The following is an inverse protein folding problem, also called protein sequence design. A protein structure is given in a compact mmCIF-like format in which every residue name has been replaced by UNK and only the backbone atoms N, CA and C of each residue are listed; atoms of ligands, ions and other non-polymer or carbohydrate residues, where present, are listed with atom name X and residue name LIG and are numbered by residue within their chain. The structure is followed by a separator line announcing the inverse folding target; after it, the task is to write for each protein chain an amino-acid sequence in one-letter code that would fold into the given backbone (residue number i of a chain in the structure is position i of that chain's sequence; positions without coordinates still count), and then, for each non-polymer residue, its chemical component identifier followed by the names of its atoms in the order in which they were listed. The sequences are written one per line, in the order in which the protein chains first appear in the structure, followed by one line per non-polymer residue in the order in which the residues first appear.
data_IF_009788173213
#
_entry.id   IF_009788173213
#
_cell.length_a   1.000
_cell.length_b   1.000
_cell.length_c   1.000
_cell.angle_alpha   90.00
_cell.angle_beta   90.00
_cell.angle_gamma   90.00
#
_symmetry.space_group_name_H-M   'P 1'
#
loop_
_entity.id
_entity.type
_entity.pdbx_description
1 polymer ?
#
# COMPACT_ATOMS: atom_id res chain seq x y z
N UNK A 1 -54.34 -3.51 -32.77
CA UNK A 1 -53.77 -2.90 -34.46
C UNK A 1 -51.86 -3.33 -34.74
N UNK A 2 -51.70 -3.98 -34.76
CA UNK A 2 -49.63 -4.51 -34.60
C UNK A 2 -49.11 -3.64 -35.25
N UNK A 3 -48.14 -3.37 -35.10
CA UNK A 3 -46.38 -3.14 -35.51
C UNK A 3 -46.55 -3.95 -37.03
N UNK A 4 -47.21 -5.19 -37.08
CA UNK A 4 -46.59 -6.27 -38.16
C UNK A 4 -47.64 -5.73 -39.27
N UNK A 5 -49.51 -5.04 -39.14
CA UNK A 5 -49.95 -4.80 -39.81
C UNK A 5 -49.61 -3.21 -40.68
N UNK A 6 -49.18 -2.45 -39.46
CA UNK A 6 -48.15 -0.74 -40.70
C UNK A 6 -47.32 -1.59 -41.13
N UNK A 7 -46.63 -2.23 -40.44
CA UNK A 7 -45.45 -2.80 -41.70
C UNK A 7 -45.84 -3.32 -42.93
N UNK A 8 -46.47 -4.22 -43.32
CA UNK A 8 -47.56 -4.71 -44.66
C UNK A 8 -48.12 -3.85 -45.39
N UNK A 9 -48.54 -2.57 -44.63
CA UNK A 9 -49.26 -1.75 -45.38
C UNK A 9 -48.48 -0.18 -45.79
N UNK A 10 -47.25 -0.42 -45.10
CA UNK A 10 -45.79 0.35 -46.40
C UNK A 10 -45.75 -0.67 -46.74
N UNK A 11 -45.61 -1.80 -47.16
CA UNK A 11 -45.01 -1.78 -48.34
C UNK A 11 -45.39 -2.51 -49.53
N UNK A 12 -46.97 -1.83 -49.30
CA UNK A 12 -48.20 -2.16 -50.22
C UNK A 12 -48.40 -0.59 -50.87
N UNK A 13 -47.85 0.02 -50.33
CA UNK A 13 -47.79 1.81 -50.59
C UNK A 13 -46.72 1.98 -51.72
N UNK A 14 -45.43 1.13 -51.42
CA UNK A 14 -44.70 1.01 -52.55
C UNK A 14 -44.59 0.25 -53.83
N UNK A 15 -45.41 0.35 -54.64
CA UNK A 15 -45.83 -0.49 -55.89
C UNK A 15 -44.04 -0.61 -56.63
N UNK A 16 -43.39 -1.58 -56.20
CA UNK A 16 -41.92 -1.43 -56.72
C UNK A 16 -41.77 -2.53 -58.14
N UNK A 17 -42.01 -1.41 -59.06
CA UNK A 17 -42.21 -2.26 -60.39
C UNK A 17 -40.81 -2.49 -61.02
N UNK A 18 -40.76 -3.50 -61.89
CA UNK A 18 -39.35 -4.06 -62.69
C UNK A 18 -38.36 -2.84 -63.16
N UNK A 19 -39.19 -1.46 -63.61
CA UNK A 19 -38.49 -0.79 -64.26
C UNK A 19 -37.65 0.08 -64.05
N UNK A 20 -37.77 0.19 -62.36
CA UNK A 20 -37.31 1.69 -61.81
C UNK A 20 -36.00 1.15 -60.99
N UNK A 21 -34.49 0.74 -61.58
CA UNK A 21 -33.48 1.03 -60.72
C UNK A 21 -33.10 1.82 -59.95
N UNK A 22 -32.92 3.05 -60.20
CA UNK A 22 -32.87 4.20 -58.89
C UNK A 22 -34.05 4.40 -58.14
N UNK A 23 -35.27 3.79 -58.77
CA UNK A 23 -36.45 4.30 -57.04
C UNK A 23 -35.79 3.52 -56.04
N UNK A 24 -35.33 2.06 -56.51
CA UNK A 24 -35.10 0.96 -55.46
C UNK A 24 -33.78 1.40 -55.09
N UNK A 25 -32.45 1.83 -55.66
CA UNK A 25 -31.58 2.56 -55.09
C UNK A 25 -31.68 3.30 -53.96
N UNK A 26 -32.55 4.99 -54.43
CA UNK A 26 -33.24 5.85 -53.34
C UNK A 26 -33.77 5.11 -52.01
N UNK A 27 -34.67 4.16 -52.48
CA UNK A 27 -35.11 3.51 -51.01
C UNK A 27 -34.52 2.81 -50.18
N UNK A 28 -33.35 1.74 -50.79
CA UNK A 28 -32.05 1.29 -50.00
C UNK A 28 -31.36 2.28 -49.58
N UNK A 29 -31.02 3.04 -50.21
CA UNK A 29 -30.02 4.57 -49.83
C UNK A 29 -30.88 5.04 -48.67
N UNK A 30 -32.07 5.42 -48.64
CA UNK A 30 -32.55 6.41 -47.11
C UNK A 30 -32.62 5.44 -46.13
N UNK A 31 -33.31 3.92 -46.26
CA UNK A 31 -33.84 2.96 -45.17
C UNK A 31 -31.73 2.95 -44.61
N UNK A 32 -30.56 2.74 -45.40
CA UNK A 32 -29.60 2.98 -44.93
C UNK A 32 -28.96 4.00 -44.26
N UNK A 33 -29.14 4.96 -45.10
CA UNK A 33 -29.10 6.34 -44.19
C UNK A 33 -29.82 6.84 -42.76
N UNK A 34 -31.24 6.11 -42.48
CA UNK A 34 -32.05 6.19 -41.71
C UNK A 34 -31.58 5.41 -40.20
N UNK A 35 -31.15 4.08 -41.32
CA UNK A 35 -30.66 2.90 -39.98
C UNK A 35 -29.53 3.40 -39.48
N UNK A 36 -28.69 4.41 -39.78
CA UNK A 36 -26.85 5.05 -40.23
C UNK A 36 -27.54 5.83 -38.43
N UNK A 37 -28.30 6.67 -38.90
CA UNK A 37 -28.78 7.91 -38.39
C UNK A 37 -28.98 7.25 -36.84
N UNK A 38 -30.01 6.20 -36.91
CA UNK A 38 -30.72 5.55 -35.88
C UNK A 38 -29.41 5.19 -34.78
N UNK A 39 -28.65 4.20 -35.22
CA UNK A 39 -27.40 3.62 -34.86
C UNK A 39 -26.06 4.40 -34.35
N UNK A 40 -25.81 5.93 -35.22
CA UNK A 40 -25.52 6.87 -34.52
C UNK A 40 -25.65 7.65 -33.31
N UNK A 41 -27.11 7.85 -33.42
CA UNK A 41 -27.49 8.63 -31.99
C UNK A 41 -27.77 7.40 -31.16
N UNK A 42 -27.95 6.20 -31.78
CA UNK A 42 -28.47 4.86 -30.32
C UNK A 42 -27.09 4.74 -29.51
N UNK A 43 -25.60 4.83 -30.06
CA UNK A 43 -24.69 4.44 -29.78
C UNK A 43 -23.83 5.73 -29.50
N UNK A 44 -24.03 6.96 -29.64
CA UNK A 44 -24.14 8.28 -29.17
C UNK A 44 -24.59 8.08 -27.38
N UNK A 45 -25.76 8.28 -27.58
CA UNK A 45 -26.49 8.17 -26.59
C UNK A 45 -26.17 6.91 -25.05
N UNK A 46 -25.84 5.78 -25.97
CA UNK A 46 -25.43 4.76 -24.84
C UNK A 46 -23.92 4.67 -24.14
N UNK A 47 -23.14 5.71 -25.38
CA UNK A 47 -22.01 5.86 -25.02
C UNK A 47 -22.03 7.14 -23.73
N UNK A 48 -22.59 7.89 -24.25
CA UNK A 48 -22.47 9.22 -23.17
C UNK A 48 -23.20 8.51 -21.91
N UNK A 49 -24.34 7.56 -21.68
CA UNK A 49 -24.82 7.17 -20.64
C UNK A 49 -23.91 6.26 -19.73
N UNK A 50 -22.78 5.41 -20.40
CA UNK A 50 -21.91 4.74 -20.08
C UNK A 50 -20.81 5.47 -19.59
N UNK A 51 -20.77 6.52 -20.46
CA UNK A 51 -19.33 7.58 -19.87
C UNK A 51 -19.73 8.28 -18.17
N UNK A 52 -21.11 7.90 -18.51
CA UNK A 52 -21.75 9.45 -17.17
C UNK A 52 -21.97 8.23 -15.83
N UNK A 53 -22.16 7.12 -16.15
CA UNK A 53 -22.67 6.11 -15.17
C UNK A 53 -20.61 5.58 -14.47
N UNK A 54 -20.13 5.81 -15.65
CA UNK A 54 -18.84 5.48 -14.90
C UNK A 54 -17.83 6.77 -14.47
N UNK A 55 -18.28 8.05 -14.47
CA UNK A 55 -18.15 8.96 -14.02
C UNK A 55 -18.60 9.18 -12.35
N UNK A 56 -19.81 8.60 -12.42
CA UNK A 56 -20.53 8.47 -10.77
C UNK A 56 -20.31 7.62 -9.53
N UNK A 57 -19.19 6.57 -10.53
CA UNK A 57 -18.95 5.51 -9.74
C UNK A 57 -17.64 6.06 -9.09
N UNK A 58 -16.83 6.56 -9.99
CA UNK A 58 -15.48 7.12 -9.41
C UNK A 58 -15.37 7.24 -8.54
N UNK A 59 -14.77 7.60 -7.78
CA UNK A 59 -14.31 8.43 -6.22
C UNK A 59 -13.58 9.66 -6.28
N UNK A 60 -12.54 8.93 -6.34
CA UNK A 60 -11.28 9.99 -6.38
C UNK A 60 -10.94 9.99 -8.36
N UNK A 61 -11.22 12.18 -8.63
CA UNK A 61 -10.69 12.05 -9.40
C UNK A 61 -8.99 12.52 -9.91
N UNK A 62 -8.46 13.14 -8.59
CA UNK A 62 -7.08 13.59 -8.67
C UNK A 62 -6.58 12.99 -7.84
N UNK A 63 -5.27 11.76 -8.82
CA UNK A 63 -4.71 10.97 -8.03
C UNK A 63 -3.18 11.77 -7.67
N UNK A 64 -2.71 12.77 -8.12
CA UNK A 64 -1.68 13.54 -7.58
C UNK A 64 -1.76 14.66 -7.68
N UNK A 65 -0.89 15.66 -6.77
CA UNK A 65 -1.45 17.06 -6.52
C UNK A 65 0.28 17.43 -6.75
N UNK A 66 0.37 19.13 -6.89
CA UNK A 66 1.56 19.40 -7.12
C UNK A 66 0.77 21.22 -5.99
N UNK A 67 1.86 21.49 -5.37
CA UNK A 67 1.70 22.54 -4.46
C UNK A 67 2.12 24.13 -5.36
N UNK A 68 1.26 25.01 -5.43
CA UNK A 68 1.12 26.18 -6.67
C UNK A 68 2.31 27.04 -6.48
N UNK A 69 3.55 26.87 -5.10
CA UNK A 69 4.59 27.94 -5.05
C UNK A 69 5.60 27.45 -4.95
N UNK A 70 5.56 26.23 -3.67
CA UNK A 70 6.91 25.34 -3.48
C UNK A 70 7.08 24.01 -4.00
N UNK A 71 6.17 24.02 -5.31
CA UNK A 71 6.27 22.78 -6.06
C UNK A 71 6.78 20.98 -5.58
N UNK A 72 5.77 21.52 -4.23
CA UNK A 72 5.87 20.22 -3.54
C UNK A 72 4.93 19.53 -4.03
N UNK A 73 5.48 18.18 -4.38
CA UNK A 73 4.50 16.92 -4.87
C UNK A 73 3.61 16.31 -3.69
N UNK A 74 2.85 15.48 -3.97
CA UNK A 74 2.26 14.58 -3.01
C UNK A 74 0.95 13.70 -4.16
N UNK A 75 0.66 12.74 -2.84
CA UNK A 75 -0.43 11.41 -3.76
C UNK A 75 -1.41 12.12 -3.23
N UNK A 76 -3.33 11.74 -3.39
CA UNK A 76 -4.51 11.44 -2.74
C UNK A 76 -4.62 9.94 -2.61
N UNK A 77 -4.29 9.51 -1.56
CA UNK A 77 -4.47 8.10 -1.13
C UNK A 77 -5.31 7.41 -1.40
N UNK A 78 -6.21 8.73 -0.87
CA UNK A 78 -8.20 8.31 -1.53
C UNK A 78 -9.18 8.69 -0.62
N UNK A 79 -10.40 8.45 -1.27
CA UNK A 79 -11.14 8.91 -0.72
C UNK A 79 -12.18 7.80 0.45
N UNK A 80 -12.54 7.87 1.61
CA UNK A 80 -12.94 7.29 2.48
C UNK A 80 -14.42 7.31 3.11
N UNK A 81 -15.65 6.82 2.97
CA UNK A 81 -16.63 7.16 3.92
C UNK A 81 -16.78 5.58 5.13
N UNK A 82 -17.97 6.56 5.92
CA UNK A 82 -18.64 5.46 6.67
C UNK A 82 -19.70 5.08 6.21
N UNK A 83 -20.64 4.02 7.02
CA UNK A 83 -21.69 2.91 6.14
C UNK A 83 -22.49 3.89 5.96
N UNK A 84 -22.98 4.84 6.54
CA UNK A 84 -24.33 5.70 6.42
C UNK A 84 -23.98 6.50 5.28
N UNK A 85 -22.45 7.27 4.66
CA UNK A 85 -22.51 7.63 3.53
C UNK A 85 -22.17 9.57 3.91
N UNK A 86 -22.26 9.60 5.21
CA UNK A 86 -22.25 11.30 5.89
C UNK A 86 -21.27 11.58 6.06
N UNK A 87 -20.41 10.92 6.26
CA UNK A 87 -18.52 11.29 6.54
C UNK A 87 -18.00 10.77 5.39
N UNK A 88 -16.96 11.82 5.33
CA UNK A 88 -15.55 10.98 3.83
C UNK A 88 -14.54 12.12 4.68
N UNK A 89 -13.52 11.15 4.45
CA UNK A 89 -11.99 11.37 4.35
C UNK A 89 -11.33 11.43 3.32
N UNK A 90 -10.48 12.55 2.74
CA UNK A 90 -9.71 12.47 1.58
C UNK A 90 -8.34 12.37 2.24
N UNK A 91 -7.53 11.54 1.99
CA UNK A 91 -6.42 10.86 2.85
C UNK A 91 -5.20 11.57 1.72
N UNK A 92 -4.71 12.43 2.10
CA UNK A 92 -3.39 13.22 0.96
C UNK A 92 -1.67 12.83 1.56
N UNK A 93 -0.82 12.36 0.90
CA UNK A 93 0.29 12.21 1.38
C UNK A 93 1.20 12.89 0.84
N UNK A 94 2.51 13.39 1.54
CA UNK A 94 3.18 14.82 0.51
C UNK A 94 4.56 14.01 0.51
N UNK A 95 4.81 14.21 -0.63
CA UNK A 95 6.45 13.23 -1.15
C UNK A 95 7.82 13.67 -0.51
N UNK A 96 7.69 15.13 0.42
CA UNK A 96 8.62 15.51 1.39
C UNK A 96 8.13 15.95 2.74
N UNK A 97 7.89 15.09 3.68
CA UNK A 97 6.67 15.38 4.35
C UNK A 97 8.02 16.57 5.89
N UNK A 98 9.39 16.53 5.32
CA UNK A 98 9.75 17.66 6.03
C UNK A 98 9.60 19.28 5.43
N UNK A 99 9.13 18.94 4.43
CA UNK A 99 8.58 20.25 4.34
C UNK A 99 7.19 21.02 3.95
N UNK A 100 6.62 20.12 5.19
CA UNK A 100 4.76 20.59 5.24
C UNK A 100 4.80 21.30 6.92
N UNK A 101 3.99 22.00 7.15
CA UNK A 101 3.24 22.29 8.46
C UNK A 101 2.89 20.86 8.88
N UNK A 102 3.12 21.12 10.34
CA UNK A 102 2.52 19.80 11.33
C UNK A 102 1.74 20.19 12.15
N UNK A 103 1.57 22.20 12.13
CA UNK A 103 0.00 22.38 13.08
C UNK A 103 -1.21 22.22 11.65
N UNK A 104 -2.19 21.91 12.29
CA UNK A 104 -2.96 21.61 11.94
C UNK A 104 -3.93 23.15 11.04
N UNK A 105 -3.86 24.25 12.16
CA UNK A 105 -4.06 25.84 12.10
C UNK A 105 -3.20 26.39 11.16
N UNK A 106 -2.23 25.59 10.50
CA UNK A 106 -1.83 26.72 9.61
C UNK A 106 -2.30 25.81 7.96
N UNK A 107 -3.83 25.68 7.87
CA UNK A 107 -4.37 25.24 6.33
C UNK A 107 -5.75 25.61 6.63
N UNK A 108 -6.56 25.94 5.64
CA UNK A 108 -7.53 25.96 5.50
C UNK A 108 -8.38 25.85 3.86
N UNK A 109 -9.30 25.11 4.12
CA UNK A 109 -9.67 24.84 2.89
C UNK A 109 -11.09 25.49 2.31
N UNK A 110 -11.56 25.35 1.19
CA UNK A 110 -12.41 25.55 0.26
C UNK A 110 -13.81 24.74 -0.52
N UNK A 111 -14.34 24.21 0.04
CA UNK A 111 -14.98 23.06 -0.96
C UNK A 111 -15.99 23.92 -2.11
N UNK A 112 -15.93 23.90 -3.15
CA UNK A 112 -17.27 23.50 -3.77
C UNK A 112 -17.48 22.74 -4.89
N UNK A 113 -19.12 22.39 -4.65
CA UNK A 113 -19.79 21.82 -5.88
C UNK A 113 -19.22 21.81 -7.86
N UNK A 114 -18.46 20.84 -7.60
CA UNK A 114 -18.54 20.95 -9.50
C UNK A 114 -19.28 20.45 -10.59
N UNK A 115 -20.04 21.07 -11.11
CA UNK A 115 -21.60 20.80 -11.55
C UNK A 115 -20.97 20.48 -13.03
N UNK A 116 -20.32 19.92 -13.52
CA UNK A 116 -20.01 20.13 -15.48
C UNK A 116 -20.13 18.48 -15.69
N UNK A 117 -20.41 17.63 -15.42
CA UNK A 117 -20.68 16.51 -15.89
C UNK A 117 -21.90 15.36 -15.54
N UNK A 118 -22.18 15.68 -14.19
CA UNK A 118 -23.01 14.62 -13.32
C UNK A 118 -24.52 15.38 -13.67
N UNK A 119 -24.59 16.52 -12.90
CA UNK A 119 -26.10 16.83 -12.80
C UNK A 119 -25.95 18.57 -13.60
N UNK A 120 -27.29 19.00 -13.87
CA UNK A 120 -27.60 20.36 -14.68
C UNK A 120 -27.96 21.58 -13.77
N UNK A 121 -27.92 20.90 -12.14
CA UNK A 121 -28.52 22.06 -11.63
C UNK A 121 -27.17 21.98 -10.96
N UNK A 122 -26.74 23.37 -9.85
CA UNK A 122 -25.69 23.97 -9.10
C UNK A 122 -25.60 22.83 -8.03
N UNK A 123 -24.67 21.54 -7.44
CA UNK A 123 -24.52 21.01 -6.35
C UNK A 123 -24.61 21.90 -5.00
N UNK A 124 -25.56 21.83 -4.00
CA UNK A 124 -25.69 22.37 -2.93
C UNK A 124 -24.19 21.54 -1.82
N UNK A 125 -23.14 22.54 -1.60
CA UNK A 125 -22.22 22.40 -0.81
C UNK A 125 -23.05 22.50 1.29
N UNK A 126 -24.05 23.13 1.16
CA UNK A 126 -24.49 23.47 2.43
C UNK A 126 -24.99 22.03 3.64
N UNK A 127 -24.51 23.00 4.77
CA UNK A 127 -24.62 21.60 5.77
C UNK A 127 -23.65 20.74 6.09
N UNK A 128 -22.21 20.86 5.21
CA UNK A 128 -21.09 20.09 5.42
C UNK A 128 -20.66 20.50 6.04
N UNK A 129 -20.03 20.58 7.03
CA UNK A 129 -18.66 21.10 8.13
C UNK A 129 -17.03 19.91 7.87
N UNK A 130 -15.87 20.63 8.33
CA UNK A 130 -14.81 20.15 7.74
C UNK A 130 -14.13 20.41 8.74
N UNK A 131 -13.15 19.61 9.42
CA UNK A 131 -11.85 19.31 10.08
C UNK A 131 -10.40 19.26 9.04
N UNK A 132 -9.59 19.05 9.53
CA UNK A 132 -7.88 19.34 8.97
C UNK A 132 -7.39 18.46 10.01
N UNK A 133 -6.64 17.64 9.71
CA UNK A 133 -5.71 16.72 10.24
C UNK A 133 -5.02 16.10 10.32
N UNK A 134 -3.35 16.41 10.54
CA UNK A 134 -1.81 16.17 10.35
C UNK A 134 -1.65 15.05 11.09
N UNK A 135 -1.27 13.58 10.32
CA UNK A 135 -0.96 12.05 10.82
C UNK A 135 0.81 12.80 11.76
N UNK A 136 0.75 13.13 12.55
CA UNK A 136 2.44 12.96 13.18
C UNK A 136 3.16 13.63 12.05
N UNK A 137 4.02 13.19 11.69
CA UNK A 137 5.30 13.51 11.11
C UNK A 137 5.63 12.47 10.06
N UNK A 138 4.77 11.72 9.53
CA UNK A 138 4.64 10.76 8.82
C UNK A 138 4.40 11.52 7.35
N UNK A 139 4.12 12.78 7.09
CA UNK A 139 3.84 13.34 5.85
C UNK A 139 2.42 13.17 5.25
N UNK A 140 1.44 12.10 6.00
CA UNK A 140 -0.38 11.87 5.82
C UNK A 140 -0.65 13.36 6.14
N UNK A 141 -1.40 14.05 5.46
CA UNK A 141 -2.58 14.68 5.77
C UNK A 141 -4.30 14.71 5.22
N UNK A 142 -5.07 14.99 6.30
CA UNK A 142 -6.60 14.20 5.65
C UNK A 142 -7.77 15.28 6.01
N UNK A 143 -8.66 15.74 4.73
CA UNK A 143 -9.90 16.40 5.27
C UNK A 143 -10.98 15.49 5.36
N UNK A 144 -11.63 15.72 7.20
CA UNK A 144 -12.50 14.86 7.11
C UNK A 144 -13.56 16.19 6.53
N UNK A 145 -14.79 15.49 6.02
CA UNK A 145 -16.16 15.88 5.85
C UNK A 145 -17.23 15.13 6.31
N UNK A 146 -17.98 15.86 7.02
CA UNK A 146 -19.11 15.61 7.71
C UNK A 146 -20.77 16.42 7.51
N UNK A 147 -21.55 15.85 6.93
CA UNK A 147 -22.21 15.79 6.29
C UNK A 147 -24.08 15.85 7.01
N UNK A 148 -24.85 16.42 7.19
CA UNK A 148 -26.09 16.39 7.65
C UNK A 148 -27.14 15.49 6.90
N UNK A 149 -26.94 15.10 5.72
CA UNK A 149 -27.29 13.86 4.96
C UNK A 149 -26.11 13.20 4.32
N UNK A 150 -26.10 12.19 3.92
CA UNK A 150 -25.55 11.35 3.16
C UNK A 150 -25.26 11.74 1.69
N UNK A 151 -23.99 11.62 1.04
CA UNK A 151 -23.35 12.56 0.26
C UNK A 151 -24.08 12.15 -1.18
N UNK A 152 -24.00 13.19 -1.82
CA UNK A 152 -25.24 12.79 -3.37
C UNK A 152 -24.05 12.10 -4.29
N UNK A 153 -24.02 11.92 -5.14
CA UNK A 153 -23.16 11.41 -6.19
C UNK A 153 -23.13 12.65 -7.20
N UNK A 154 -21.45 13.46 -6.71
CA UNK A 154 -21.51 14.69 -7.08
C UNK A 154 -19.97 14.93 -6.62
N UNK A 155 -19.34 15.64 -8.09
CA UNK A 155 -17.80 15.89 -7.71
C UNK A 155 -18.03 17.17 -6.64
N UNK A 156 -16.98 17.00 -6.14
CA UNK A 156 -16.51 18.31 -5.19
C UNK A 156 -15.32 18.59 -5.71
N UNK A 157 -15.27 19.80 -5.20
CA UNK A 157 -13.84 20.55 -5.87
C UNK A 157 -13.24 21.14 -4.27
N UNK A 158 -12.31 20.19 -3.60
CA UNK A 158 -11.67 20.69 -2.20
C UNK A 158 -10.78 21.37 -2.46
N UNK A 159 -10.33 22.85 -2.11
CA UNK A 159 -9.08 23.43 -2.55
C UNK A 159 -8.57 23.50 -1.09
N UNK A 160 -7.80 22.90 -0.64
CA UNK A 160 -6.69 23.46 0.18
C UNK A 160 -5.49 24.49 0.44
N UNK A 161 -5.35 25.24 1.16
CA UNK A 161 -4.41 26.23 0.99
C UNK A 161 -3.76 26.09 2.58
N UNK A 162 -2.41 26.56 2.39
CA UNK A 162 -1.42 27.05 3.39
C UNK A 162 -1.29 28.02 3.82
N UNK A 163 -1.77 28.69 5.30
CA UNK A 163 -1.77 29.83 5.99
C UNK A 163 -0.15 30.24 5.94
N UNK A 164 0.43 29.22 6.26
CA UNK A 164 2.08 29.21 6.78
C UNK A 164 2.91 29.02 5.24
N UNK A 165 4.52 29.11 5.54
CA UNK A 165 4.99 28.59 4.07
C UNK A 165 5.09 26.92 4.51
N UNK A 166 5.22 26.67 3.33
CA UNK A 166 5.58 25.17 3.73
C UNK A 166 6.94 24.76 3.66
N UNK A 167 7.51 25.18 2.94
CA UNK A 167 9.30 25.32 2.79
C UNK A 167 9.91 26.23 3.49
N UNK A 168 11.08 25.95 3.80
CA UNK A 168 11.91 26.68 3.87
C UNK A 168 13.18 27.61 2.50
N UNK A 169 12.75 26.70 1.57
CA UNK A 169 13.63 26.91 0.53
C UNK A 169 13.14 28.91 0.03
N UNK A 170 14.42 29.32 -0.48
CA UNK A 170 13.94 30.32 -0.59
C UNK A 170 13.15 30.81 -2.10
N UNK A 171 12.36 31.47 -1.99
CA UNK A 171 12.00 31.89 -2.83
C UNK A 171 12.02 32.81 -3.82
N UNK A 172 13.06 32.20 -4.65
CA UNK A 172 12.86 32.60 -6.18
C UNK A 172 11.44 33.17 -7.00
N UNK A 173 10.88 34.04 -5.71
CA UNK A 173 9.36 34.37 -6.44
C UNK A 173 9.72 35.89 -6.62
N UNK A 174 9.75 36.18 -8.09
CA UNK A 174 9.52 37.20 -8.78
C UNK A 174 7.89 37.25 -9.13
N UNK A 175 6.99 37.47 -7.92
CA UNK A 175 5.74 37.52 -8.24
C UNK A 175 5.73 39.14 -8.04
N UNK A 176 5.40 40.03 -8.65
CA UNK A 176 4.86 41.35 -7.98
C UNK A 176 3.77 41.75 -7.79
N UNK A 177 4.19 41.97 -6.17
CA UNK A 177 2.72 42.23 -5.07
C UNK A 177 1.60 42.91 -5.78
N UNK A 178 2.03 43.87 -6.85
CA UNK A 178 1.38 44.74 -7.41
C UNK A 178 0.16 43.78 -8.40
N UNK A 179 0.16 43.13 -9.05
CA UNK A 179 -0.18 42.80 -10.38
C UNK A 179 -1.48 41.44 -9.83
N UNK A 180 -1.57 41.38 -8.65
CA UNK A 180 -2.86 40.14 -8.52
C UNK A 180 -4.36 41.22 -8.03
N UNK A 181 -4.83 41.27 -8.57
CA UNK A 181 -6.21 41.13 -8.59
C UNK A 181 -7.03 40.29 -7.53
N UNK A 182 -7.09 40.51 -6.11
CA UNK A 182 -7.74 39.64 -5.34
C UNK A 182 -7.07 39.49 -4.18
N UNK A 183 -7.19 38.38 -3.00
CA UNK A 183 -6.96 38.10 -2.22
C UNK A 183 -5.45 37.78 -1.72
N UNK A 184 -4.42 38.90 -1.27
CA UNK A 184 -3.32 38.60 -1.78
C UNK A 184 -2.58 37.44 -0.85
N UNK A 185 -3.35 36.48 0.30
CA UNK A 185 -3.13 35.57 0.67
C UNK A 185 -3.27 34.09 0.09
N UNK A 186 -3.71 34.22 -1.25
CA UNK A 186 -3.72 33.06 -2.42
C UNK A 186 -2.22 33.39 -3.09
N UNK A 187 -1.86 34.75 -3.26
CA UNK A 187 -0.72 34.65 -3.76
C UNK A 187 0.78 34.77 -3.02
N UNK A 188 0.53 34.38 -1.26
CA UNK A 188 1.46 34.91 -0.66
C UNK A 188 1.89 33.09 -0.34
N UNK A 189 0.70 32.01 -0.14
CA UNK A 189 1.08 30.91 0.13
C UNK A 189 0.47 29.58 -0.80
N UNK A 190 0.64 28.38 -0.26
CA UNK A 190 0.51 27.32 -1.13
C UNK A 190 -0.84 26.97 -1.20
N UNK A 191 -0.98 26.76 -2.24
CA UNK A 191 -2.58 25.95 -2.62
C UNK A 191 -2.72 24.59 -3.19
N UNK A 192 -3.20 23.74 -3.58
CA UNK A 192 -3.30 22.59 -4.17
C UNK A 192 -4.91 22.36 -3.94
N UNK A 193 -5.63 21.48 -5.08
CA UNK A 193 -7.03 21.19 -5.36
C UNK A 193 -6.62 19.71 -5.57
N UNK A 194 -8.56 19.32 -4.97
CA UNK A 194 -8.35 17.76 -4.97
C UNK A 194 -9.72 17.32 -5.51
N UNK A 195 -10.49 16.72 -6.95
CA UNK A 195 -11.42 16.46 -7.44
C UNK A 195 -11.71 15.31 -6.63
N UNK A 196 -13.36 14.97 -6.12
CA UNK A 196 -13.73 13.55 -5.67
C UNK A 196 -15.12 13.44 -5.18
N UNK A 197 -15.83 12.56 -4.96
CA UNK A 197 -17.26 11.96 -5.43
C UNK A 197 -17.53 11.25 -3.97
N UNK A 198 -17.58 11.51 -2.85
CA UNK A 198 -18.07 10.44 -1.74
C UNK A 198 -19.07 9.93 -1.81
N UNK A 199 -19.76 10.27 -2.69
CA UNK A 199 -21.38 9.40 -2.88
C UNK A 199 -21.21 8.38 -3.78
N UNK A 200 -19.71 8.06 -4.56
CA UNK A 200 -19.73 7.06 -5.33
C UNK A 200 -19.67 5.38 -4.98
N UNK A 201 -19.92 4.76 -5.95
CA UNK A 201 -19.95 3.40 -5.12
C UNK A 201 -18.62 2.60 -5.51
N UNK A 202 -17.45 3.45 -5.50
CA UNK A 202 -15.77 3.14 -5.40
C UNK A 202 -15.44 3.77 -4.43
N UNK A 203 -16.25 4.46 -3.19
CA UNK A 203 -15.63 5.42 -2.10
C UNK A 203 -15.64 3.63 -0.89
N UNK A 204 -13.89 3.58 -0.52
CA UNK A 204 -14.13 2.91 0.30
C UNK A 204 -14.49 3.31 1.57
N UNK A 205 -14.97 2.26 2.57
CA UNK A 205 -16.17 2.28 3.32
C UNK A 205 -14.82 1.87 5.06
N UNK A 206 -14.58 2.73 5.94
CA UNK A 206 -13.49 2.58 6.68
C UNK A 206 -14.07 2.45 8.17
N UNK A 207 -13.96 1.91 9.41
CA UNK A 207 -14.67 1.44 9.98
C UNK A 207 -14.32 2.72 11.73
N UNK A 208 -13.15 2.84 11.06
CA UNK A 208 -12.48 4.72 11.73
C UNK A 208 -13.75 5.74 12.38
N UNK A 209 -14.49 6.04 10.75
CA UNK A 209 -15.03 6.87 10.52
C UNK A 209 -16.62 6.60 10.72
N UNK A 210 -17.00 5.47 11.28
CA UNK A 210 -17.97 5.17 12.11
C UNK A 210 -18.20 5.59 13.70
N UNK A 211 -17.27 5.82 14.50
CA UNK A 211 -16.56 6.14 15.36
C UNK A 211 -17.80 7.56 16.09
N UNK A 212 -18.09 7.80 17.25
CA UNK A 212 -18.52 8.84 17.71
C UNK A 212 -17.71 10.48 17.64
N UNK A 213 -16.47 9.97 17.56
CA UNK A 213 -15.29 11.22 18.01
C UNK A 213 -13.89 10.39 16.75
N UNK A 214 -13.91 10.76 16.09
CA UNK A 214 -12.85 10.53 14.76
C UNK A 214 -11.57 10.30 15.99
N UNK A 215 -10.72 9.37 15.20
CA UNK A 215 -9.65 8.59 15.75
C UNK A 215 -8.59 8.74 14.74
N UNK A 216 -7.34 9.88 15.08
CA UNK A 216 -6.83 9.71 13.75
C UNK A 216 -5.78 8.78 13.69
N UNK A 217 -5.39 8.58 14.81
CA UNK A 217 -4.75 6.99 14.96
C UNK A 217 -5.34 5.66 14.15
N UNK A 218 -6.33 5.87 14.60
CA UNK A 218 -7.42 4.23 13.64
C UNK A 218 -7.44 4.66 12.47
N UNK A 219 -7.88 5.71 11.80
CA UNK A 219 -7.79 6.02 10.67
C UNK A 219 -6.41 6.04 9.63
N UNK A 220 -5.62 6.28 10.69
CA UNK A 220 -3.97 6.38 9.59
C UNK A 220 -3.90 4.93 9.89
N UNK A 221 -4.26 3.90 10.44
CA UNK A 221 -3.90 2.24 10.68
C UNK A 221 -4.72 1.95 9.73
N UNK A 222 -6.26 2.02 9.42
CA UNK A 222 -7.50 1.80 8.62
C UNK A 222 -6.73 1.85 6.90
N UNK A 223 -6.89 2.75 7.07
CA UNK A 223 -6.15 3.25 5.05
C UNK A 223 -4.68 3.46 5.28
N UNK A 224 -3.78 3.51 5.47
CA UNK A 224 -2.40 3.13 5.68
C UNK A 224 -1.77 1.83 5.51
N UNK A 225 -1.49 1.71 7.13
CA UNK A 225 -0.72 0.26 7.85
C UNK A 225 -1.17 -0.95 7.74
N UNK A 226 -2.83 -0.83 7.77
CA UNK A 226 -3.59 -2.44 7.46
C UNK A 226 -3.17 -3.09 5.80
N UNK A 227 -3.14 -2.74 5.19
CA UNK A 227 -3.04 -3.09 4.07
C UNK A 227 -1.25 -3.74 4.11
N UNK A 228 -0.29 -2.83 4.28
CA UNK A 228 1.29 -3.03 4.83
C UNK A 228 1.10 -3.78 5.42
N UNK A 229 0.90 -4.13 6.84
CA UNK A 229 1.18 -4.99 7.57
C UNK A 229 0.49 -6.61 6.87
N UNK A 230 -0.48 -6.73 6.49
CA UNK A 230 -1.10 -8.10 5.63
C UNK A 230 -0.02 -8.13 4.83
N UNK A 231 0.37 -7.35 3.60
CA UNK A 231 1.46 -7.75 2.93
C UNK A 231 2.86 -8.35 3.30
N UNK A 232 3.46 -7.47 4.67
CA UNK A 232 4.61 -7.57 5.85
C UNK A 232 4.46 -9.35 6.14
N UNK A 233 3.06 -9.34 6.68
CA UNK A 233 2.85 -10.89 7.61
C UNK A 233 2.93 -12.19 6.22
N UNK A 234 2.53 -11.60 4.65
CA UNK A 234 2.67 -12.61 4.23
C UNK A 234 3.72 -13.02 3.69
N UNK A 235 4.84 -11.82 3.75
CA UNK A 235 6.53 -11.51 3.22
C UNK A 235 6.96 -12.69 4.75
N UNK A 236 6.43 -12.77 6.22
CA UNK A 236 7.28 -13.57 7.34
C UNK A 236 7.01 -14.91 7.28
N UNK A 237 5.41 -15.23 6.54
CA UNK A 237 5.02 -16.64 6.57
C UNK A 237 5.64 -17.33 4.98
N UNK A 238 6.22 -16.52 4.27
CA UNK A 238 7.03 -17.05 2.70
C UNK A 238 8.39 -17.22 2.76
N UNK A 239 8.90 -16.35 4.11
CA UNK A 239 10.49 -16.34 4.67
C UNK A 239 10.39 -17.78 5.30
N UNK A 240 9.31 -18.15 6.34
CA UNK A 240 9.34 -19.49 7.30
C UNK A 240 9.53 -20.67 6.30
N UNK A 241 8.45 -20.44 5.27
CA UNK A 241 8.58 -21.71 4.52
C UNK A 241 10.00 -21.80 3.42
N UNK A 242 10.70 -20.74 3.29
CA UNK A 242 11.83 -20.75 2.37
C UNK A 242 13.14 -21.13 4.06
N UNK A 243 12.78 -20.87 5.18
CA UNK A 243 13.58 -21.76 6.04
C UNK A 243 13.30 -22.91 6.51
N UNK A 244 11.95 -23.29 6.28
CA UNK A 244 11.83 -24.67 6.63
C UNK A 244 12.40 -25.33 5.37
N UNK A 245 12.57 -25.32 4.17
CA UNK A 245 12.70 -26.00 3.13
C UNK A 245 14.19 -26.00 3.20
N UNK A 246 15.42 -24.49 3.55
CA UNK A 246 16.52 -24.87 3.92
C UNK A 246 17.37 -25.76 5.57
N UNK A 247 16.17 -26.07 6.36
CA UNK A 247 16.36 -26.65 7.05
C UNK A 247 16.46 -28.57 6.65
N UNK A 248 15.30 -29.25 5.88
CA UNK A 248 14.66 -29.84 5.10
C UNK A 248 15.91 -30.11 4.41
N UNK A 249 16.63 -29.42 3.56
CA UNK A 249 18.00 -29.46 3.13
C UNK A 249 19.30 -29.95 3.57
N UNK A 250 19.41 -29.17 4.77
CA UNK A 250 20.78 -29.29 5.69
C UNK A 250 20.22 -30.89 6.31
N UNK A 251 19.26 -31.39 6.49
CA UNK A 251 19.02 -32.97 7.16
C UNK A 251 19.11 -33.60 5.84
N UNK A 252 18.65 -33.59 4.55
CA UNK A 252 19.49 -34.36 3.73
C UNK A 252 20.64 -34.19 3.92
N UNK A 253 21.47 -33.68 3.26
CA UNK A 253 22.90 -33.07 3.08
C UNK A 253 23.63 -34.02 4.27
N UNK A 254 23.33 -33.57 5.17
CA UNK A 254 23.68 -34.45 6.70
C UNK A 254 23.72 -35.97 6.34
N UNK A 255 23.08 -36.27 6.37
CA UNK A 255 22.24 -37.62 5.94
C UNK A 255 23.08 -38.06 4.83
N UNK A 256 23.94 -37.03 3.63
CA UNK A 256 24.22 -37.30 2.64
C UNK A 256 25.97 -37.65 2.67
N UNK A 257 26.16 -36.92 3.78
CA UNK A 257 27.42 -36.59 4.70
C UNK A 257 28.00 -38.03 4.83
N UNK A 258 26.96 -38.52 5.93
CA UNK A 258 27.63 -39.55 6.93
C UNK A 258 27.80 -40.94 5.71
N UNK A 259 26.85 -41.18 4.77
CA UNK A 259 26.82 -41.92 3.63
C UNK A 259 27.78 -41.95 2.35
N UNK A 260 28.99 -40.69 2.57
CA UNK A 260 29.69 -40.46 1.37
C UNK A 260 31.20 -41.28 1.93
N UNK A 261 31.91 -41.49 1.20
CA UNK A 261 32.66 -42.46 2.05
C UNK A 261 33.99 -42.38 0.32
N UNK A 262 35.43 -41.76 0.69
CA UNK A 262 36.66 -41.96 -0.55
C UNK A 262 37.67 -42.54 -0.05
N UNK A 263 37.99 -43.99 0.02
CA UNK A 263 38.86 -44.79 0.11
C UNK A 263 38.80 -44.82 1.40
N UNK A 264 37.96 -45.18 2.15
CA UNK A 264 37.35 -44.58 3.63
C UNK A 264 37.40 -43.78 4.71
N UNK A 265 38.10 -42.80 3.77
CA UNK A 265 37.71 -41.75 4.33
C UNK A 265 35.98 -41.16 4.68
N UNK A 266 35.41 -39.90 5.33
CA UNK A 266 34.37 -39.44 5.22
C UNK A 266 34.63 -38.27 6.10
N UNK A 267 33.71 -37.28 5.84
CA UNK A 267 33.50 -35.91 6.74
C UNK A 267 32.26 -36.29 8.05
N UNK A 268 33.41 -36.04 9.23
CA UNK A 268 32.94 -35.86 10.08
C UNK A 268 31.66 -34.28 10.51
N UNK A 269 30.35 -34.75 10.74
CA UNK A 269 29.10 -33.39 11.04
C UNK A 269 30.15 -32.32 11.81
N UNK A 270 30.05 -30.52 11.01
CA UNK A 270 30.78 -30.07 11.09
C UNK A 270 29.48 -29.59 12.96
N UNK A 271 30.60 -28.58 13.36
CA UNK A 271 30.00 -27.94 14.15
C UNK A 271 29.44 -26.76 13.89
N UNK A 272 27.77 -26.69 14.39
CA UNK A 272 26.91 -25.90 13.74
C UNK A 272 26.74 -24.51 15.06
N UNK A 273 27.10 -23.45 14.48
CA UNK A 273 27.17 -22.55 14.91
C UNK A 273 25.81 -22.58 16.15
N UNK A 274 25.88 -21.66 17.15
CA UNK A 274 25.07 -21.64 18.06
C UNK A 274 23.46 -21.12 17.75
N UNK A 275 23.32 -19.99 16.66
CA UNK A 275 22.64 -19.46 16.51
C UNK A 275 21.63 -20.30 15.61
N UNK A 276 21.88 -21.31 15.14
CA UNK A 276 21.34 -22.34 13.92
C UNK A 276 21.62 -23.59 14.77
N UNK A 277 21.79 -24.03 15.42
CA UNK A 277 21.92 -25.54 16.41
C UNK A 277 20.48 -25.36 16.95
N UNK A 278 19.59 -26.11 17.08
CA UNK A 278 18.49 -26.89 17.76
C UNK A 278 17.36 -25.74 17.17
N UNK A 279 17.23 -25.14 15.91
CA UNK A 279 16.29 -24.27 15.45
C UNK A 279 15.41 -25.57 14.72
N UNK A 280 14.00 -25.61 14.82
CA UNK A 280 13.03 -26.17 13.81
C UNK A 280 12.05 -25.17 14.06
N UNK A 281 11.26 -25.46 12.70
CA UNK A 281 10.05 -24.47 11.96
C UNK A 281 8.64 -25.44 12.18
N UNK A 282 7.82 -25.15 13.08
CA UNK A 282 6.95 -26.16 13.38
C UNK A 282 5.30 -25.51 12.71
N UNK A 283 4.37 -26.05 12.68
CA UNK A 283 3.13 -25.80 11.87
C UNK A 283 2.73 -25.85 10.71
N UNK A 284 1.86 -25.63 9.70
CA UNK A 284 1.51 -25.72 8.82
C UNK A 284 1.19 -24.20 7.89
N UNK A 285 1.88 -24.55 6.57
CA UNK A 285 1.53 -22.69 6.02
C UNK A 285 0.33 -22.97 5.32
N UNK A 286 0.09 -21.73 4.59
CA UNK A 286 -1.28 -21.22 4.59
C UNK A 286 -2.06 -22.54 3.10
N UNK A 287 -0.89 -22.81 2.54
CA UNK A 287 -1.26 -23.55 1.41
C UNK A 287 -1.79 -25.17 2.17
N UNK A 288 -1.03 -25.61 3.14
CA UNK A 288 -0.97 -26.80 3.96
C UNK A 288 -2.80 -27.03 4.81
N UNK A 289 -2.70 -25.59 5.46
CA UNK A 289 -3.86 -25.27 6.38
C UNK A 289 -5.41 -25.78 5.69
N UNK A 290 -6.14 -26.28 6.23
CA UNK A 290 -7.95 -26.61 5.71
C UNK A 290 -8.90 -25.30 5.90
N UNK A 291 -8.45 -24.31 6.49
CA UNK A 291 -8.73 -23.08 6.38
C UNK A 291 -8.13 -21.96 5.75
N UNK A 292 -7.46 -22.13 5.22
CA UNK A 292 -6.07 -21.59 4.47
C UNK A 292 -5.27 -20.29 5.23
N UNK A 293 -5.26 -20.71 7.03
CA UNK A 293 -4.49 -19.54 7.81
C UNK A 293 -3.43 -20.27 8.40
N UNK A 294 -2.02 -19.64 7.78
CA UNK A 294 -0.43 -20.11 8.23
C UNK A 294 -0.46 -20.51 9.87
N UNK A 295 -0.06 -21.39 10.02
CA UNK A 295 0.34 -21.57 11.62
C UNK A 295 1.79 -21.66 11.81
N UNK A 296 2.94 -21.71 11.02
CA UNK A 296 4.43 -21.55 11.10
C UNK A 296 4.91 -20.92 12.17
N UNK A 297 5.51 -20.79 13.02
CA UNK A 297 6.33 -20.65 13.78
C UNK A 297 8.04 -21.14 13.65
N UNK A 298 8.74 -20.46 13.92
CA UNK A 298 10.22 -20.51 14.01
C UNK A 298 10.63 -21.05 15.86
N UNK A 299 10.58 -22.05 15.86
CA UNK A 299 11.25 -22.37 17.44
C UNK A 299 12.82 -22.58 17.43
N UNK A 300 12.81 -21.41 18.37
CA UNK A 300 14.61 -21.39 18.05
C UNK A 300 14.99 -20.66 19.94
N UNK A 301 16.58 -21.68 20.43
CA UNK A 301 16.96 -21.01 21.71
C UNK A 301 17.99 -19.73 21.77
N UNK A 302 17.99 -19.09 20.58
CA UNK A 302 18.58 -17.74 20.31
C UNK A 302 18.42 -16.96 18.96
N UNK A 303 17.97 -15.70 19.22
CA UNK A 303 17.70 -14.90 18.31
C UNK A 303 19.33 -14.51 17.55
N UNK A 304 19.28 -14.06 16.02
CA UNK A 304 20.47 -13.51 15.52
C UNK A 304 20.63 -12.55 16.42
N UNK A 305 22.42 -11.47 16.32
CA UNK A 305 22.52 -10.59 16.54
C UNK A 305 21.96 -9.42 16.00
N UNK A 306 21.67 -8.73 16.99
CA UNK A 306 20.19 -7.42 16.19
C UNK A 306 18.99 -7.63 15.79
N UNK A 307 18.53 -8.97 15.76
CA UNK A 307 17.15 -9.96 15.59
C UNK A 307 16.20 -9.63 16.74
N UNK A 308 14.99 -9.78 16.38
CA UNK A 308 14.12 -9.74 17.33
C UNK A 308 13.00 -11.05 17.50
N UNK A 309 12.98 -11.43 18.82
CA UNK A 309 12.00 -12.43 18.97
C UNK A 309 10.46 -11.68 19.22
N UNK A 310 9.55 -11.87 18.24
CA UNK A 310 8.60 -11.33 18.22
C UNK A 310 6.84 -12.24 17.82
N UNK A 311 6.13 -12.23 18.60
CA UNK A 311 4.98 -13.50 18.27
C UNK A 311 4.29 -12.23 17.74
N UNK A 312 4.71 -12.04 16.47
CA UNK A 312 3.77 -11.15 15.53
C UNK A 312 2.46 -11.86 14.94
N UNK A 313 2.08 -12.64 15.03
CA UNK A 313 0.77 -13.75 14.98
C UNK A 313 -0.49 -13.55 16.11
N UNK A 314 0.04 -13.10 17.52
CA UNK A 314 -0.68 -13.20 18.52
C UNK A 314 -1.07 -11.44 18.84
N UNK A 315 -1.19 -10.71 18.03
CA UNK A 315 -1.32 -8.90 18.32
C UNK A 315 -1.26 -8.33 16.62
N UNK A 316 -1.52 -7.13 16.29
CA UNK A 316 -1.39 -6.66 15.39
C UNK A 316 -0.84 -5.13 15.78
N UNK A 317 -0.40 -4.36 14.36
CA UNK A 317 0.48 -3.04 14.43
C UNK A 317 -0.76 -2.34 15.59
N UNK A 318 -1.80 -1.87 15.32
CA UNK A 318 -3.13 -1.20 16.39
C UNK A 318 -2.67 -1.53 17.79
N UNK A 319 -2.38 -2.84 18.30
CA UNK A 319 -2.57 -3.11 19.24
C UNK A 319 -1.23 -3.00 19.94
N UNK A 320 0.01 -2.97 19.25
CA UNK A 320 1.82 -2.43 19.12
C UNK A 320 2.16 -3.58 19.81
N UNK A 321 3.50 -3.76 19.50
CA UNK A 321 4.79 -4.61 19.64
C UNK A 321 5.67 -4.12 20.55
N UNK A 322 5.67 -2.92 20.66
CA UNK A 322 7.44 -2.38 21.51
C UNK A 322 6.92 -2.20 22.78
N UNK A 323 5.50 -2.57 23.15
CA UNK A 323 5.68 -2.86 24.85
C UNK A 323 5.75 -4.01 25.32
N UNK A 324 5.68 -4.68 24.38
CA UNK A 324 6.27 -6.58 24.83
C UNK A 324 7.42 -6.51 24.54
N UNK A 325 8.16 -6.09 24.30
CA UNK A 325 9.66 -5.76 23.57
C UNK A 325 11.07 -4.71 24.01
N UNK A 326 10.10 -3.80 24.76
CA UNK A 326 11.09 -2.25 25.20
C UNK A 326 11.17 -3.12 26.55
N UNK A 327 12.75 -3.01 27.52
CA UNK A 327 12.49 -2.98 28.46
C UNK A 327 12.09 -1.56 29.06
N UNK A 328 11.50 -1.60 30.46
CA UNK A 328 10.71 -0.55 31.37
C UNK A 328 11.87 0.42 31.60
N UNK A 329 11.72 1.85 30.97
CA UNK A 329 12.66 3.14 31.43
C UNK A 329 13.80 3.37 30.39
N UNK A 330 13.68 2.50 29.24
CA UNK A 330 14.25 2.43 27.89
C UNK A 330 13.64 3.36 27.17
N UNK A 331 13.86 3.90 26.21
CA UNK A 331 13.54 4.72 25.14
C UNK A 331 13.75 3.67 23.40
N UNK A 332 12.66 3.56 22.72
CA UNK A 332 12.33 3.37 21.69
C UNK A 332 13.82 3.68 20.46
N UNK A 333 14.41 4.68 21.09
CA UNK A 333 15.30 4.99 19.90
C UNK A 333 16.71 4.24 20.82
N UNK A 334 17.00 4.21 21.74
CA UNK A 334 17.81 3.89 22.66
C UNK A 334 17.95 2.27 22.14
N UNK A 335 16.59 1.39 22.58
CA UNK A 335 16.80 0.03 21.92
C UNK A 335 16.56 -0.70 20.39
N UNK A 336 16.37 0.79 19.62
CA UNK A 336 16.76 0.03 18.61
C UNK A 336 18.36 1.00 17.88
N UNK A 337 18.94 1.51 18.65
CA UNK A 337 20.40 1.76 17.58
C UNK A 337 21.10 0.82 19.03
N UNK A 338 20.79 0.36 20.09
CA UNK A 338 21.69 -1.20 20.65
C UNK A 338 21.16 -2.44 19.74
N UNK A 339 20.50 -2.80 19.53
CA UNK A 339 19.77 -4.17 18.22
C UNK A 339 20.59 -3.71 16.57
N UNK A 340 20.66 -2.29 16.26
CA UNK A 340 21.99 -2.12 15.50
C UNK A 340 23.45 -2.56 15.53
N UNK A 341 23.64 -1.96 16.56
CA UNK A 341 25.30 -1.98 17.33
C UNK A 341 25.44 -3.74 17.30
N UNK A 342 24.45 -4.11 18.03
CA UNK A 342 24.65 -5.72 18.31
C UNK A 342 24.62 -6.39 16.72
N UNK A 343 24.00 -5.92 15.83
CA UNK A 343 23.79 -6.72 14.56
C UNK A 343 25.16 -5.93 13.88
N UNK A 344 25.65 -5.03 13.72
CA UNK A 344 27.21 -4.78 13.59
C UNK A 344 28.15 -5.65 13.89
N UNK A 345 28.22 -6.00 15.25
CA UNK A 345 29.02 -6.76 15.82
C UNK A 345 28.81 -8.52 15.55
N UNK A 346 27.71 -8.67 15.66
CA UNK A 346 27.15 -10.04 15.37
C UNK A 346 27.67 -10.78 13.93
N UNK A 347 27.92 -9.85 12.63
CA UNK A 347 28.19 -10.28 11.23
C UNK A 347 30.16 -10.61 11.38
N UNK A 348 30.74 -10.91 12.50
CA UNK A 348 31.47 -11.65 12.28
C UNK A 348 31.80 -12.95 12.77
N UNK A 349 30.46 -13.61 12.88
CA UNK A 349 30.09 -15.12 13.77
C UNK A 349 29.55 -15.78 12.31
N UNK A 350 30.22 -16.45 11.00
CA UNK A 350 29.29 -16.49 9.71
C UNK A 350 29.48 -18.22 9.94
N UNK A 351 28.21 -18.35 8.79
CA UNK A 351 28.87 -19.94 8.24
C UNK A 351 29.73 -20.44 7.69
N UNK A 352 30.92 -19.42 7.71
CA UNK A 352 32.12 -19.49 6.72
C UNK A 352 33.07 -20.08 7.89
N UNK A 353 32.91 -20.49 9.06
CA UNK A 353 34.17 -20.53 9.91
C UNK A 353 33.71 -22.01 10.16
N UNK A 354 32.71 -22.66 8.89
CA UNK A 354 32.52 -24.53 9.81
C UNK A 354 34.28 -25.09 9.55
N UNK A 355 34.20 -25.69 10.15
CA UNK A 355 35.37 -26.86 10.11
C UNK A 355 35.21 -27.77 9.22
N UNK A 356 35.87 -28.67 8.56
CA UNK A 356 35.30 -30.44 7.60
C UNK A 356 36.53 -31.02 7.92
N UNK A 357 36.14 -31.82 9.18
CA UNK A 357 37.50 -32.19 9.39
C UNK A 357 37.05 -34.31 8.92
N UNK A 358 37.74 -34.73 8.75
CA UNK A 358 37.75 -35.85 8.26
C UNK A 358 37.66 -37.30 9.00
N UNK A 359 37.57 -38.14 8.84
CA UNK A 359 37.59 -39.15 9.67
C UNK A 359 39.04 -39.35 10.78
N UNK A 360 40.20 -39.16 9.78
CA UNK A 360 41.47 -39.57 10.14
C UNK A 360 42.11 -38.52 11.37
N UNK A 361 41.42 -37.29 11.03
CA UNK A 361 41.57 -35.82 11.56
C UNK A 361 42.03 -34.75 10.42
N UNK A 362 42.32 -35.09 9.70
CA UNK A 362 42.65 -34.17 8.38
C UNK A 362 41.43 -33.22 7.88
N UNK A 363 42.26 -31.90 7.64
CA UNK A 363 41.22 -30.62 7.18
C UNK A 363 41.18 -30.99 5.65
N UNK A 364 39.77 -31.27 5.36
CA UNK A 364 39.28 -30.76 4.00
C UNK A 364 39.82 -30.05 2.99
N UNK A 365 39.61 -28.79 4.25
CA UNK A 365 39.94 -27.59 2.98
C UNK A 365 41.40 -27.24 3.21
N UNK A 366 42.03 -27.65 4.39
CA UNK A 366 43.29 -26.84 4.26
C UNK A 366 44.61 -28.29 3.80
N UNK A 367 43.97 -29.27 4.10
CA UNK A 367 45.09 -30.69 3.54
C UNK A 367 45.00 -30.83 2.65
N UNK A 368 43.66 -30.82 1.81
CA UNK A 368 43.33 -31.39 0.29
C UNK A 368 43.03 -30.16 -0.52
N UNK A 369 44.11 -30.40 -1.73
CA UNK A 369 43.24 -29.02 -2.86
C UNK A 369 41.78 -29.33 -3.39
N UNK A 370 41.32 -28.57 -3.47
CA UNK A 370 39.43 -28.54 -4.08
C UNK A 370 39.35 -28.92 -5.43
N UNK A 371 40.15 -29.09 -6.08
CA UNK A 371 40.58 -29.70 -7.41
C UNK A 371 40.89 -30.89 -7.38
N UNK A 372 41.04 -31.68 -6.22
CA UNK A 372 41.06 -32.95 -6.19
C UNK A 372 40.12 -34.14 -6.56
N UNK A 373 40.02 -34.31 -8.04
CA UNK A 373 39.45 -35.55 -8.56
C UNK A 373 38.98 -36.39 -7.78
N UNK A 374 39.60 -36.91 -6.19
CA UNK A 374 39.54 -38.08 -6.01
C UNK A 374 38.46 -37.73 -4.45
N UNK A 375 38.49 -36.56 -4.43
CA UNK A 375 37.87 -35.74 -2.94
C UNK A 375 36.66 -35.49 -3.25
N UNK A 376 36.51 -35.39 -5.00
CA UNK A 376 35.27 -34.53 -5.35
C UNK A 376 33.89 -34.60 -5.24
N UNK A 377 33.66 -36.29 -4.52
CA UNK A 377 32.45 -36.41 -3.79
C UNK A 377 32.39 -35.92 -2.62
N UNK A 378 33.00 -35.86 -1.67
CA UNK A 378 33.52 -35.26 -0.48
C UNK A 378 33.00 -33.93 -0.30
N UNK A 379 34.07 -33.08 -1.06
CA UNK A 379 34.01 -31.39 -1.58
C UNK A 379 32.37 -31.17 -1.94
N UNK A 380 31.97 -32.44 -2.62
CA UNK A 380 30.55 -31.55 -3.41
C UNK A 380 29.33 -31.47 -2.21
N UNK A 381 29.27 -32.74 -1.30
CA UNK A 381 28.55 -32.98 0.27
C UNK A 381 28.88 -31.41 0.90
N UNK A 382 29.96 -31.37 1.12
CA UNK A 382 30.57 -30.04 2.27
C UNK A 382 30.05 -29.03 1.32
N UNK A 383 29.87 -28.65 0.06
CA UNK A 383 29.86 -27.56 -0.55
C UNK A 383 28.23 -27.20 -0.50
N UNK A 384 27.26 -28.43 -0.62
CA UNK A 384 26.07 -28.67 -0.58
C UNK A 384 25.33 -28.02 0.67
N UNK A 385 25.72 -28.86 1.72
CA UNK A 385 25.52 -28.42 2.68
C UNK A 385 25.99 -27.01 4.14
N UNK A 386 27.33 -26.34 3.48
CA UNK A 386 27.71 -25.37 3.71
C UNK A 386 26.57 -24.27 2.94
N UNK A 387 26.40 -24.32 1.93
CA UNK A 387 25.09 -23.86 1.19
C UNK A 387 23.98 -24.12 1.64
N UNK A 388 23.57 -25.16 2.32
CA UNK A 388 21.87 -25.08 3.10
C UNK A 388 22.02 -24.48 4.04
N UNK A 389 22.88 -24.05 4.91
CA UNK A 389 23.40 -23.88 6.38
C UNK A 389 23.39 -22.16 5.75
N UNK A 390 24.16 -21.54 4.86
CA UNK A 390 24.19 -19.95 4.55
C UNK A 390 22.63 -19.64 4.28
N UNK A 391 22.39 -20.35 3.19
CA UNK A 391 20.82 -19.88 3.21
C UNK A 391 19.72 -19.94 4.41
N UNK A 392 20.16 -20.83 5.12
CA UNK A 392 18.73 -20.66 6.30
C UNK A 392 19.40 -19.70 6.99
N UNK A 393 20.43 -19.32 7.45
CA UNK A 393 21.36 -17.95 8.50
C UNK A 393 20.69 -16.60 7.75
N UNK A 394 20.93 -16.80 6.19
CA UNK A 394 20.52 -15.30 5.62
C UNK A 394 19.22 -15.31 5.45
N UNK A 395 18.41 -16.59 5.81
CA UNK A 395 16.83 -16.37 5.55
C UNK A 395 16.46 -16.03 7.25
N UNK A 396 16.84 -16.85 8.23
CA UNK A 396 16.73 -16.31 9.64
C UNK A 396 17.21 -14.95 9.71
N UNK A 397 18.28 -14.14 9.68
CA UNK A 397 18.71 -12.92 10.14
C UNK A 397 17.55 -11.96 9.06
N UNK A 398 17.20 -11.74 7.69
CA UNK A 398 16.27 -11.45 7.22
C UNK A 398 14.71 -11.66 8.02
N UNK A 399 14.32 -12.66 8.48
CA UNK A 399 13.03 -12.96 8.92
C UNK A 399 13.23 -11.86 10.21
N UNK A 400 13.96 -12.61 11.58
CA UNK A 400 14.08 -11.94 12.58
C UNK A 400 15.10 -10.31 12.83
N UNK A 401 15.54 -10.10 11.56
CA UNK A 401 16.28 -8.74 11.74
C UNK A 401 14.98 -7.59 10.70
N UNK A 402 15.09 -8.10 9.16
CA UNK A 402 15.00 -7.23 8.09
C UNK A 402 13.18 -6.74 8.24
N UNK A 403 12.41 -8.46 8.59
CA UNK A 403 10.86 -7.97 8.42
C UNK A 403 10.52 -7.55 9.53
N UNK A 404 10.51 -8.31 10.97
CA UNK A 404 11.12 -7.81 12.41
C UNK A 404 11.03 -6.16 12.39
N UNK A 405 12.00 -5.88 11.56
CA UNK A 405 11.90 -4.32 12.24
C UNK A 405 11.13 -3.58 10.98
N UNK A 406 10.61 -3.91 9.92
CA UNK A 406 9.34 -3.02 9.15
C UNK A 406 8.22 -2.74 10.13
N UNK A 407 7.75 -4.13 10.53
CA UNK A 407 6.66 -4.26 11.67
C UNK A 407 6.79 -3.26 12.83
N UNK A 408 7.70 -3.33 13.40
CA UNK A 408 8.17 -2.52 14.72
C UNK A 408 8.37 -0.87 13.94
N UNK A 409 8.59 -0.74 12.73
CA UNK A 409 8.75 0.48 12.52
C UNK A 409 6.96 1.07 12.00
N UNK A 410 6.33 0.35 11.75
CA UNK A 410 4.74 0.58 11.62
C UNK A 410 4.12 0.71 12.83
N UNK A 411 4.24 0.39 14.16
CA UNK A 411 3.92 0.34 15.64
C UNK A 411 4.52 2.01 15.81
N UNK A 412 5.94 2.10 15.55
CA UNK A 412 6.71 3.47 16.14
C UNK A 412 6.05 4.42 15.07
N UNK A 413 5.32 4.48 14.18
CA UNK A 413 4.75 5.68 13.06
C UNK A 413 3.25 5.84 13.61
N UNK A 414 2.96 4.77 14.01
CA UNK A 414 1.60 4.62 14.50
C UNK A 414 1.19 5.39 16.43
N UNK A 415 2.76 5.37 16.56
CA UNK A 415 2.52 6.07 18.29
C UNK A 415 2.86 7.29 17.92
N UNK A 416 3.54 7.30 16.86
CA UNK A 416 4.06 9.01 16.42
C UNK A 416 2.69 9.89 16.31
N UNK A 417 1.67 9.20 15.26
CA UNK A 417 0.44 9.66 15.45
C UNK A 417 -0.39 9.73 15.60
N UNK A 418 -0.46 8.74 17.09
CA UNK A 418 -1.10 8.91 18.30
C UNK A 418 -0.95 10.37 19.19
N UNK A 419 0.52 10.26 19.04
CA UNK A 419 1.09 11.55 20.06
C UNK A 419 1.26 12.86 19.39
N UNK A 420 1.21 13.14 18.24
CA UNK A 420 1.43 14.15 17.89
C UNK A 420 0.42 14.63 16.77
N UNK A 421 -0.38 14.04 16.33
CA UNK A 421 -1.48 14.79 15.53
C UNK A 421 -2.13 15.76 15.87
N UNK A 422 -2.31 16.85 14.80
CA UNK A 422 -2.46 17.66 15.03
C UNK A 422 -4.14 17.82 14.28
N UNK A 423 -5.19 18.62 14.84
CA UNK A 423 -6.66 18.83 14.28
C UNK A 423 -6.49 20.49 14.30
N UNK A 424 -7.53 20.74 13.00
CA UNK A 424 -8.27 22.48 13.22
C UNK A 424 -9.60 22.02 12.85
N UNK A 425 -10.80 21.87 13.54
CA UNK A 425 -11.72 21.71 13.58
C UNK A 425 -12.84 23.38 13.51
N UNK A 426 -12.11 23.93 14.07
CA UNK A 426 -12.82 25.37 13.99
C UNK A 426 -13.60 25.46 12.82
N UNK A 427 -14.82 26.26 12.90
CA UNK A 427 -16.46 26.32 11.99
C UNK A 427 -15.29 27.48 10.37
N UNK A 428 -14.47 28.01 11.26
CA UNK A 428 -13.74 28.73 10.29
C UNK A 428 -12.68 28.14 8.69
N UNK A 429 -12.59 26.83 9.45
CA UNK A 429 -11.44 26.02 8.64
C UNK A 429 -12.00 25.59 6.95
N UNK A 430 -13.20 25.39 7.16
CA UNK A 430 -13.96 24.78 5.84
C UNK A 430 -15.11 26.00 5.06
N UNK A 431 -14.67 26.26 3.93
CA UNK A 431 -15.46 27.73 3.47
C UNK A 431 -16.09 27.01 2.18
N UNK A 432 -17.39 26.94 2.20
CA UNK A 432 -18.48 26.28 1.25
C UNK A 432 -18.54 27.49 0.17
N UNK A 433 -18.37 27.14 -1.13
CA UNK A 433 -18.32 28.08 -2.23
C UNK A 433 -19.76 27.65 -3.29
N UNK A 434 -21.02 28.20 -2.89
CA UNK A 434 -21.49 28.06 -3.63
C UNK A 434 -21.96 27.78 -5.65
#
# INVERSE_FOLDING_TARGET
MGIKDKALNLGKKFKLDSHHAIERFGVFFGIFVVTGAIVMVGSGVAAFKAGRDALSQTALYTQEFVTSKTDLGGDVDGIYTNESGDKALVMMHFDDSARISYNAADYQAFLLGSDTSLNSEPVSTGGIEGSFHVFGSTGYAGVLLDAEEPFDRQVLNLTVRANAELSFAEQDGTANPDELLGDRTFAKYDQWRVFFNPGASGAEVIPALDALAFDPARAFYDVVLETQEAELRTSLDRKLIEMRTSLAQVEAYTTDLEMTKVDGLFLRPPSVPASLAGDEITGVSAAEAQDGVSTLTLETDQVVPGGFGLDWRSGDVYDGYLDALVPSGQSFAEFLSAKREEAADGRTQGVSDMQWILSDGSSLTDDYQLSDVTMRPLTTVMNNLSRAYQDYSTGKAEYQSDLMLELLQMDISLRGVQSNSTVRDDPDFLTTLY
#
